data_IF_606124156738
#
_entry.id   IF_606124156738
#
_cell.length_a   1.000
_cell.length_b   1.000
_cell.length_c   1.000
_cell.angle_alpha   90.00
_cell.angle_beta   90.00
_cell.angle_gamma   90.00
#
_symmetry.space_group_name_H-M   'P 1'
#
loop_
_entity.id
_entity.type
_entity.pdbx_description
1 polymer ?
#
# COMPACT_ATOMS: atom_id res chain seq x y z
N UNK A 1 -12.21 -4.09 9.41
CA UNK A 1 -12.09 -3.63 7.88
C UNK A 1 -10.91 -3.62 8.38
N UNK A 2 -10.11 -3.64 6.66
CA UNK A 2 -8.57 -3.31 6.70
C UNK A 2 -8.82 -3.36 4.57
N UNK A 3 -7.98 -2.12 4.69
CA UNK A 3 -7.63 -2.27 3.20
C UNK A 3 -5.95 -1.92 2.65
N UNK A 4 -6.11 -2.72 1.22
CA UNK A 4 -4.07 -2.24 0.37
C UNK A 4 -3.58 -2.96 1.97
N UNK A 5 -2.68 -2.00 1.96
CA UNK A 5 -1.41 -2.53 2.68
C UNK A 5 -2.02 -3.02 4.40
N UNK A 6 -3.07 -2.03 4.71
CA UNK A 6 -3.48 -2.69 6.03
C UNK A 6 -4.46 -4.21 6.56
N UNK A 7 -4.32 -4.58 5.35
CA UNK A 7 -4.95 -6.04 5.33
C UNK A 7 -3.30 -7.29 5.60
N UNK A 8 -2.53 -6.58 4.76
CA UNK A 8 -1.46 -7.40 5.44
C UNK A 8 -1.12 -7.33 6.64
N UNK A 9 -1.12 -5.74 7.14
CA UNK A 9 -0.07 -5.65 8.53
C UNK A 9 -1.42 -6.28 9.66
N UNK A 10 -3.21 -6.80 9.37
CA UNK A 10 -3.65 -6.83 10.12
C UNK A 10 -3.55 -8.34 10.08
N UNK A 11 -3.33 -9.11 9.14
CA UNK A 11 -3.05 -10.89 8.86
C UNK A 11 -1.66 -11.16 9.76
N UNK A 12 -1.05 -9.82 9.63
CA UNK A 12 0.42 -10.26 10.51
C UNK A 12 0.01 -10.14 11.93
N UNK A 13 -0.54 -9.40 12.25
CA UNK A 13 -1.11 -8.96 13.50
C UNK A 13 -2.05 -10.57 14.44
N UNK A 14 -2.63 -11.17 13.34
CA UNK A 14 -3.34 -11.98 13.49
C UNK A 14 -2.76 -13.26 13.72
N UNK A 15 -1.99 -13.87 12.69
CA UNK A 15 -0.88 -14.58 12.16
C UNK A 15 0.06 -14.91 13.24
N UNK A 16 0.69 -13.71 13.38
CA UNK A 16 2.39 -13.74 14.50
C UNK A 16 1.97 -13.28 15.45
N UNK A 17 1.45 -12.26 15.98
CA UNK A 17 1.04 -11.60 17.38
C UNK A 17 0.12 -12.32 18.18
N UNK A 18 -0.77 -12.99 17.38
CA UNK A 18 -1.60 -13.49 18.10
C UNK A 18 -2.97 -12.96 18.96
N UNK A 19 -2.97 -11.70 17.83
CA UNK A 19 -4.44 -10.54 17.58
C UNK A 19 -5.47 -11.34 17.25
N UNK A 20 -6.47 -11.51 18.33
CA UNK A 20 -7.98 -12.23 18.17
C UNK A 20 -8.69 -10.53 17.23
N UNK A 21 -9.91 -11.39 16.76
CA UNK A 21 -10.40 -10.68 15.35
C UNK A 21 -11.80 -10.78 15.73
N UNK A 22 -13.09 -10.64 16.11
CA UNK A 22 -14.53 -11.59 15.73
C UNK A 22 -14.67 -11.49 14.12
N UNK A 23 -14.15 -10.68 13.82
CA UNK A 23 -14.67 -10.91 11.82
C UNK A 23 -12.83 -10.50 11.67
N UNK A 24 -12.93 -10.30 9.98
CA UNK A 24 -11.84 -9.45 8.88
C UNK A 24 -12.54 -9.54 7.83
N UNK A 25 -12.88 -8.15 7.17
CA UNK A 25 -13.03 -7.52 6.23
C UNK A 25 -11.79 -6.87 5.50
N UNK A 26 -11.23 -7.50 4.37
CA UNK A 26 -10.23 -7.47 3.42
C UNK A 26 -10.48 -6.84 2.31
N UNK A 27 -10.61 -5.47 1.82
CA UNK A 27 -10.78 -4.58 0.69
C UNK A 27 -9.65 -4.61 -0.15
N UNK A 28 -9.57 -5.34 -1.39
CA UNK A 28 -8.44 -4.75 -2.06
C UNK A 28 -7.37 -5.08 -1.84
N UNK A 29 -6.83 -6.26 -1.30
CA UNK A 29 -5.52 -6.79 -0.02
C UNK A 29 -4.70 -7.42 -0.84
N UNK A 30 -4.21 -6.92 -1.85
CA UNK A 30 -2.66 -8.11 -2.38
C UNK A 30 -2.15 -8.73 -1.08
N UNK A 31 -2.26 -10.38 -0.52
CA UNK A 31 -1.64 -11.56 -0.05
C UNK A 31 -0.77 -12.36 -0.37
N UNK A 32 -0.60 -12.03 -1.97
CA UNK A 32 0.24 -12.77 -2.89
C UNK A 32 1.29 -12.04 -2.89
N UNK A 33 2.27 -12.56 -3.68
CA UNK A 33 3.81 -12.47 -4.39
C UNK A 33 3.76 -12.82 -5.58
N UNK A 34 4.22 -11.92 -6.79
CA UNK A 34 4.88 -11.19 -6.77
C UNK A 34 3.83 -9.65 -6.21
N UNK A 35 3.84 -8.67 -5.54
CA UNK A 35 3.23 -7.13 -6.16
C UNK A 35 3.68 -6.71 -7.49
N UNK A 36 2.40 -6.80 -7.76
CA UNK A 36 2.30 -6.20 -9.00
C UNK A 36 2.12 -4.24 -8.87
N UNK A 37 3.15 -4.02 -8.85
CA UNK A 37 3.34 -2.02 -9.41
C UNK A 37 4.62 -1.96 -9.32
N UNK A 38 4.80 -1.70 -10.86
CA UNK A 38 5.93 -0.86 -11.67
C UNK A 38 6.68 0.24 -11.69
N UNK A 39 5.93 1.04 -10.43
CA UNK A 39 6.13 2.51 -10.26
C UNK A 39 6.70 2.48 -8.66
N UNK A 40 5.85 1.52 -8.09
CA UNK A 40 5.85 1.13 -6.50
C UNK A 40 7.48 0.17 -6.38
N UNK A 41 7.91 -0.60 -6.98
CA UNK A 41 9.15 -1.36 -7.19
C UNK A 41 10.14 -0.53 -7.64
N UNK A 42 10.09 0.43 -8.58
CA UNK A 42 10.61 1.32 -9.39
C UNK A 42 11.27 2.26 -7.70
N UNK A 43 10.23 2.99 -7.18
CA UNK A 43 10.64 4.12 -6.11
C UNK A 43 11.54 3.00 -5.07
N UNK A 44 10.82 2.05 -5.08
CA UNK A 44 11.87 0.75 -3.94
C UNK A 44 13.34 0.67 -4.35
N UNK A 45 13.63 0.45 -5.47
CA UNK A 45 14.75 0.23 -5.76
C UNK A 45 15.90 1.54 -5.39
N UNK A 46 14.92 2.86 -6.26
CA UNK A 46 15.83 3.67 -6.66
C UNK A 46 15.18 5.32 -5.85
N UNK A 47 15.07 5.11 -3.95
CA UNK A 47 14.03 6.23 -3.67
C UNK A 47 15.33 7.99 -3.56
N UNK A 48 16.56 7.81 -3.99
CA UNK A 48 16.90 8.82 -4.06
C UNK A 48 16.99 9.83 -5.22
N UNK A 49 16.33 8.86 -6.77
CA UNK A 49 16.08 9.35 -7.64
C UNK A 49 14.91 10.63 -7.55
N UNK A 50 14.33 9.81 -6.36
CA UNK A 50 12.38 10.31 -6.27
C UNK A 50 12.85 11.43 -5.41
N UNK A 51 13.45 11.14 -4.02
CA UNK A 51 13.84 12.37 -3.74
C UNK A 51 14.82 13.73 -3.73
N UNK A 52 15.32 13.26 -5.62
CA UNK A 52 16.36 14.69 -5.94
C UNK A 52 15.02 14.69 -6.34
N UNK A 53 13.77 14.99 -7.20
CA UNK A 53 13.12 15.66 -7.97
C UNK A 53 12.80 16.38 -8.32
N UNK A 54 12.86 17.68 -8.77
CA UNK A 54 12.04 18.49 -9.26
C UNK A 54 10.64 19.01 -8.35
N UNK A 55 10.11 20.03 -7.52
CA UNK A 55 9.39 20.03 -7.29
C UNK A 55 8.31 19.75 -8.15
N UNK A 56 7.77 20.88 -9.13
CA UNK A 56 6.68 20.16 -9.97
C UNK A 56 6.51 18.77 -10.76
N UNK A 57 7.85 18.11 -10.59
CA UNK A 57 7.92 16.79 -11.36
C UNK A 57 6.97 15.54 -10.21
N UNK A 58 7.74 16.14 -9.15
CA UNK A 58 7.37 15.20 -8.20
C UNK A 58 6.04 15.75 -7.55
N UNK A 59 5.19 16.36 -7.67
CA UNK A 59 3.85 16.75 -7.64
C UNK A 59 3.28 16.08 -8.63
N UNK A 60 3.42 16.41 -9.67
CA UNK A 60 2.83 15.84 -11.48
C UNK A 60 3.07 14.08 -10.84
N UNK A 61 4.15 13.70 -10.15
CA UNK A 61 4.33 11.71 -10.16
C UNK A 61 3.55 11.75 -8.69
N UNK A 62 3.15 12.60 -7.96
CA UNK A 62 2.05 11.69 -6.93
C UNK A 62 0.70 12.51 -7.47
N UNK A 63 0.44 12.89 -7.61
CA UNK A 63 -0.89 12.99 -8.31
C UNK A 63 -1.43 11.75 -9.51
N UNK A 64 -0.42 11.51 -10.34
CA UNK A 64 -0.61 10.79 -11.43
C UNK A 64 -0.95 9.17 -10.42
N UNK A 65 0.18 9.25 -9.57
CA UNK A 65 -0.46 7.77 -8.76
C UNK A 65 -1.31 7.73 -7.89
N UNK A 66 -1.56 8.81 -7.50
CA UNK A 66 -3.21 9.30 -6.71
C UNK A 66 -4.01 8.76 -7.69
N UNK A 67 -4.48 9.60 -8.80
CA UNK A 67 -4.96 9.00 -9.88
C UNK A 67 -5.61 7.77 -10.17
N UNK A 68 -4.29 6.77 -10.28
CA UNK A 68 -4.17 5.24 -10.59
C UNK A 68 -5.04 4.61 -9.60
N UNK A 69 -4.76 5.02 -8.72
CA UNK A 69 -5.90 4.66 -7.61
C UNK A 69 -7.27 4.31 -7.06
N UNK A 70 -8.36 5.31 -8.14
CA UNK A 70 -9.18 5.31 -8.45
C UNK A 70 -10.11 5.14 -9.78
N UNK A 71 -11.03 4.22 -10.00
CA UNK A 71 -11.54 4.35 -11.44
C UNK A 71 -11.98 5.58 -12.04
N UNK A 72 -13.21 6.12 -10.93
CA UNK A 72 -13.45 7.60 -11.96
C UNK A 72 -13.16 8.84 -10.71
N UNK A 73 -11.97 9.40 -10.74
CA UNK A 73 -11.30 10.04 -10.30
C UNK A 73 -11.96 11.60 -10.00
N UNK A 74 -12.06 12.94 -9.42
CA UNK A 74 -12.51 13.90 -9.45
C UNK A 74 -11.75 14.63 -8.84
N UNK A 75 -11.40 15.62 -9.40
CA UNK A 75 -10.29 16.61 -9.03
C UNK A 75 -10.02 17.33 -7.29
N UNK A 76 -11.31 17.04 -6.62
CA UNK A 76 -11.69 17.35 -5.37
C UNK A 76 -11.13 16.24 -4.48
N UNK A 77 -11.15 15.30 -4.82
CA UNK A 77 -10.71 13.64 -4.32
C UNK A 77 -8.71 13.66 -4.62
N UNK A 78 -8.66 14.04 -5.88
CA UNK A 78 -7.31 13.86 -6.43
C UNK A 78 -6.60 14.95 -5.36
N UNK A 79 -6.77 16.37 -5.27
CA UNK A 79 -6.78 17.21 -4.31
C UNK A 79 -6.35 16.90 -2.85
N UNK A 80 -7.79 16.34 -2.53
CA UNK A 80 -7.31 15.89 -0.94
C UNK A 80 -6.42 14.96 -0.90
N UNK A 81 -6.26 13.99 -1.63
CA UNK A 81 -5.59 13.04 -1.55
C UNK A 81 -4.40 13.04 -1.69
N UNK A 82 -3.55 14.10 -3.05
CA UNK A 82 -2.05 14.18 -2.65
C UNK A 82 -1.55 14.64 -2.36
N UNK A 83 -2.54 16.21 -1.82
CA UNK A 83 -2.18 17.59 -0.73
C UNK A 83 -1.13 16.95 0.20
N UNK A 84 -1.59 15.93 1.28
CA UNK A 84 -0.64 15.65 2.47
C UNK A 84 0.74 15.35 2.02
N UNK A 85 0.92 15.01 0.72
CA UNK A 85 2.10 14.40 0.19
C UNK A 85 3.22 15.39 -0.84
N UNK A 86 2.93 16.56 -0.72
CA UNK A 86 3.49 17.61 -1.49
C UNK A 86 3.33 18.39 -1.11
N UNK A 87 2.79 19.37 0.25
CA UNK A 87 2.19 20.19 0.86
C UNK A 87 3.60 20.30 1.57
N UNK A 88 4.43 19.89 2.21
CA UNK A 88 5.52 19.75 3.32
C UNK A 88 7.12 20.07 2.70
N UNK A 89 7.85 20.48 3.62
CA UNK A 89 9.45 21.30 2.95
C UNK A 89 10.12 19.47 3.02
N UNK A 90 10.09 18.41 3.58
CA UNK A 90 10.34 17.26 3.08
C UNK A 90 9.38 16.27 2.25
N UNK A 91 8.40 16.71 1.69
CA UNK A 91 7.67 15.99 0.88
C UNK A 91 8.15 14.87 0.05
N UNK A 92 9.25 15.16 -0.59
CA UNK A 92 9.63 13.75 -1.52
C UNK A 92 10.30 12.93 -0.49
N UNK A 93 11.08 13.12 0.74
CA UNK A 93 11.54 12.07 1.71
C UNK A 93 10.68 11.54 1.72
N UNK A 94 9.43 12.20 2.68
CA UNK A 94 8.46 11.60 3.50
C UNK A 94 7.07 10.59 2.07
N UNK A 95 7.67 11.02 1.47
CA UNK A 95 7.06 9.95 0.14
C UNK A 95 7.93 8.91 -0.16
N UNK A 96 9.39 8.89 -0.75
CA UNK A 96 9.96 7.83 -0.62
C UNK A 96 9.87 7.08 0.37
N UNK A 97 10.46 7.31 1.52
CA UNK A 97 11.03 6.60 2.76
C UNK A 97 9.98 5.79 3.43
N UNK A 98 8.70 5.23 3.53
CA UNK A 98 7.84 4.01 3.71
C UNK A 98 7.73 3.09 2.20
N UNK A 99 8.53 3.59 1.18
CA UNK A 99 8.31 2.67 0.10
C UNK A 99 9.46 1.73 -0.06
N UNK A 100 10.34 2.70 0.24
CA UNK A 100 12.01 2.17 0.48
C UNK A 100 11.93 0.97 1.64
N UNK A 101 10.93 1.55 2.44
CA UNK A 101 11.05 0.55 3.69
C UNK A 101 10.28 -1.41 3.45
N UNK A 102 9.42 -0.35 2.42
CA UNK A 102 8.40 -1.69 2.35
C UNK A 102 9.42 -3.21 1.74
N UNK A 103 9.03 -4.33 2.37
CA UNK A 103 9.34 -5.52 2.78
C UNK A 103 8.93 -6.55 2.17
N UNK A 104 8.92 -7.56 1.66
CA UNK A 104 7.95 -8.39 0.62
C UNK A 104 8.50 -9.81 1.81
N UNK A 105 9.34 -9.39 2.60
CA UNK A 105 9.80 -10.66 3.27
C UNK A 105 8.53 -11.51 4.78
N UNK A 106 8.27 -10.51 4.80
CA UNK A 106 7.00 -10.61 6.04
C UNK A 106 5.98 -11.39 5.34
N UNK A 107 5.65 -10.69 3.94
CA UNK A 107 4.47 -11.75 3.38
C UNK A 107 4.98 -13.08 2.88
N UNK A 108 6.13 -13.21 1.95
CA UNK A 108 6.76 -14.41 1.68
C UNK A 108 7.08 -15.59 3.29
N UNK A 109 7.28 -14.88 4.36
CA UNK A 109 7.21 -15.82 5.01
C UNK A 109 5.61 -16.23 5.56
N UNK A 110 4.53 -15.62 5.24
CA UNK A 110 3.15 -15.95 5.41
C UNK A 110 3.05 -17.09 4.83
N UNK A 111 3.34 -16.66 3.46
CA UNK A 111 2.85 -17.84 2.19
C UNK A 111 3.91 -18.84 2.51
N UNK A 112 5.17 -18.77 2.23
CA UNK A 112 5.86 -19.81 2.55
C UNK A 112 4.91 -21.38 3.88
N UNK A 113 4.94 -20.44 4.89
CA UNK A 113 4.44 -21.72 6.10
C UNK A 113 2.73 -21.85 5.79
N UNK A 114 2.29 -21.64 5.11
CA UNK A 114 0.67 -21.74 4.51
C UNK A 114 -0.10 -21.24 5.32
N UNK A 115 0.51 -19.98 6.25
CA UNK A 115 -0.36 -19.73 7.43
C UNK A 115 -1.62 -18.87 6.90
N UNK A 116 -2.24 -18.99 5.55
CA UNK A 116 -3.43 -18.18 5.80
C UNK A 116 -4.68 -19.35 6.36
N UNK A 117 -4.24 -20.60 6.15
CA UNK A 117 -4.94 -21.50 6.84
C UNK A 117 -5.15 -21.33 8.41
N UNK A 118 -4.62 -20.99 8.72
CA UNK A 118 -4.52 -20.32 10.40
C UNK A 118 -5.37 -19.13 10.76
N UNK A 119 -5.89 -18.69 9.87
CA UNK A 119 -6.92 -17.53 10.65
C UNK A 119 -7.64 -18.11 11.40
N UNK A 120 -8.21 -17.30 12.59
CA UNK A 120 -9.33 -18.04 13.71
C UNK A 120 -10.24 -17.55 13.59
N UNK A 121 -10.97 -16.76 12.53
CA UNK A 121 -12.11 -15.77 12.42
C UNK A 121 -12.68 -16.01 10.72
N UNK A 122 -13.83 -15.47 10.81
CA UNK A 122 -14.64 -15.12 9.26
C UNK A 122 -13.97 -14.27 8.69
N UNK A 123 -13.44 -14.45 7.55
CA UNK A 123 -12.77 -13.70 6.33
C UNK A 123 -14.07 -13.22 5.38
N UNK A 124 -14.04 -11.66 5.52
CA UNK A 124 -14.70 -11.74 3.77
C UNK A 124 -13.59 -10.78 2.57
N UNK A 125 -13.72 -11.25 1.61
CA UNK A 125 -12.56 -10.66 0.38
C UNK A 125 -13.43 -9.95 0.06
N UNK A 126 -13.12 -8.31 -0.11
CA UNK A 126 -14.50 -7.57 -1.62
C UNK A 126 -12.84 -7.13 -1.93
N UNK A 127 -13.05 -7.12 -3.13
CA UNK A 127 -12.36 -6.66 -4.71
C UNK A 127 -13.18 -5.69 -5.36
N UNK A 128 -12.65 -4.45 -5.69
CA UNK A 128 -13.39 -3.33 -6.57
C UNK A 128 -12.91 -3.90 -7.86
N UNK A 129 -13.78 -4.32 -8.67
CA UNK A 129 -13.98 -4.63 -10.39
C UNK A 129 -12.70 -4.17 -11.20
N UNK A 130 -12.34 -2.47 -10.64
CA UNK A 130 -11.49 -2.20 -11.27
C UNK A 130 -10.59 -1.32 -10.64
N UNK A 131 -10.09 -2.03 -9.94
CA UNK A 131 -8.48 -1.92 -9.26
C UNK A 131 -7.68 -2.56 -9.51
#
# INVERSE_FOLDING_TARGET
MAHDIAGIITLWAHLIHGSEFSSLVLLDTNTVLPRRDGMYQLIRSEPQVFIQLPLPIFEAVVRAMTRSAMHRPDQAWEDTRAEPRIGSGNAQRSFARPIAQANDADLAEMLDQDMYEKVRCDVQVMWAEQD
#
